data_IF_938541121960
#
_entry.id   IF_938541121960
#
_cell.length_a   1.000
_cell.length_b   1.000
_cell.length_c   1.000
_cell.angle_alpha   90.00
_cell.angle_beta   90.00
_cell.angle_gamma   90.00
#
_symmetry.space_group_name_H-M   'P 1'
#
loop_
_entity.id
_entity.type
_entity.pdbx_description
1 polymer ?
#
# COMPACT_ATOMS: atom_id res chain seq x y z
N UNK A 1 -0.42 -9.21 -4.58
CA UNK A 1 0.47 -9.28 -3.09
C UNK A 1 -1.12 -9.94 -2.56
N UNK A 2 -0.32 -10.27 -1.31
CA UNK A 2 -1.72 -10.40 -0.18
C UNK A 2 -1.87 -10.07 0.62
N UNK A 3 -2.88 -10.10 1.53
CA UNK A 3 -3.05 -9.08 2.84
C UNK A 3 -1.92 -9.26 3.62
N UNK A 4 -1.16 -10.91 4.02
CA UNK A 4 0.04 -10.61 5.19
C UNK A 4 1.20 -9.49 4.70
N UNK A 5 1.06 -8.77 2.92
CA UNK A 5 2.14 -8.20 2.80
C UNK A 5 1.85 -6.47 2.94
N UNK A 6 0.55 -6.34 3.85
CA UNK A 6 0.13 -5.19 4.22
C UNK A 6 0.06 -5.26 6.12
N UNK A 7 0.80 -4.40 6.52
CA UNK A 7 1.08 -4.82 8.15
C UNK A 7 1.19 -3.38 9.22
N UNK A 8 0.17 -3.18 10.11
CA UNK A 8 0.12 -1.80 10.57
C UNK A 8 1.51 -1.44 11.16
N UNK A 9 1.62 0.05 10.83
CA UNK A 9 3.14 0.46 10.79
C UNK A 9 2.63 1.45 12.07
N UNK A 10 3.69 1.55 13.29
CA UNK A 10 3.31 2.73 14.40
C UNK A 10 3.96 3.94 13.92
N UNK A 11 4.40 4.11 12.92
CA UNK A 11 4.36 5.19 11.92
C UNK A 11 3.51 6.30 12.29
N UNK A 12 4.28 7.54 12.39
CA UNK A 12 3.42 8.67 12.19
C UNK A 12 3.91 10.18 11.05
N UNK A 13 4.33 8.58 10.29
CA UNK A 13 5.15 9.97 8.56
C UNK A 13 5.28 8.75 7.54
N UNK A 14 5.14 9.37 6.71
CA UNK A 14 4.56 8.94 5.47
C UNK A 14 6.40 8.41 4.50
N UNK A 15 6.59 7.34 3.82
CA UNK A 15 7.72 6.88 3.96
C UNK A 15 7.77 6.20 2.72
N UNK A 16 8.86 5.63 1.76
CA UNK A 16 9.07 4.98 0.60
C UNK A 16 10.68 4.40 1.17
N UNK A 17 11.00 3.59 1.17
CA UNK A 17 12.32 2.74 1.44
C UNK A 17 12.94 1.35 0.63
N UNK A 18 13.71 0.46 0.66
CA UNK A 18 14.20 -0.25 0.38
C UNK A 18 14.57 -1.35 1.61
N UNK A 19 14.07 -1.82 1.77
CA UNK A 19 14.29 -3.23 2.31
C UNK A 19 14.76 -4.64 1.63
N UNK A 20 16.06 -5.37 1.52
CA UNK A 20 16.57 -6.30 0.85
C UNK A 20 16.05 -5.88 -0.65
N UNK A 21 15.31 -7.37 -1.27
CA UNK A 21 14.54 -7.05 -2.41
C UNK A 21 13.46 -6.60 -2.83
N UNK A 22 12.70 -5.88 -1.66
CA UNK A 22 11.72 -5.36 -1.62
C UNK A 22 11.87 -3.88 -1.28
N UNK A 23 10.49 -3.13 -2.12
CA UNK A 23 10.14 -1.86 -1.80
C UNK A 23 9.03 -1.80 -0.74
N UNK A 24 9.39 -1.01 0.35
CA UNK A 24 8.25 -0.78 1.38
C UNK A 24 7.63 0.57 1.17
N UNK A 25 6.45 0.50 1.60
CA UNK A 25 5.48 2.27 1.27
C UNK A 25 4.82 2.37 2.76
N UNK A 26 4.93 3.42 3.48
CA UNK A 26 4.27 3.44 5.06
C UNK A 26 3.69 4.71 4.46
N UNK A 27 2.54 4.51 4.55
CA UNK A 27 1.04 5.18 3.78
C UNK A 27 0.02 5.06 4.92
N UNK A 28 -1.34 5.56 5.00
CA UNK A 28 -2.45 5.60 5.26
C UNK A 28 -3.25 4.64 4.44
N UNK A 29 -4.05 3.67 4.78
CA UNK A 29 -4.77 2.78 4.13
C UNK A 29 -6.15 3.26 4.29
N UNK A 30 -6.78 3.85 3.11
CA UNK A 30 -7.87 4.59 3.06
C UNK A 30 -9.00 3.94 2.73
N UNK A 31 -9.06 2.97 1.58
CA UNK A 31 -10.19 1.77 0.90
C UNK A 31 -9.45 0.46 0.76
N UNK A 32 -10.47 -0.41 1.03
CA UNK A 32 -10.34 -1.83 0.56
C UNK A 32 -11.57 -2.16 -0.21
N UNK A 33 -11.55 -2.13 -1.45
CA UNK A 33 -12.92 -2.68 -1.93
C UNK A 33 -12.96 -3.99 -2.00
N UNK A 34 -14.28 -4.49 -2.24
CA UNK A 34 -14.69 -5.78 -2.76
C UNK A 34 -14.24 -6.33 -3.13
N UNK A 35 -13.58 -6.25 -4.20
CA UNK A 35 -12.53 -7.26 -5.41
C UNK A 35 -11.56 -7.59 -5.13
N UNK A 36 -10.95 -6.04 -4.01
CA UNK A 36 -9.77 -6.22 -3.66
C UNK A 36 -8.42 -5.34 -4.04
N UNK A 37 -9.33 -3.94 -4.88
CA UNK A 37 -8.91 -2.85 -5.10
C UNK A 37 -8.38 -2.14 -3.65
N UNK A 38 -7.37 -1.94 -3.42
CA UNK A 38 -6.80 -0.91 -2.45
C UNK A 38 -6.23 0.27 -2.78
N UNK A 39 -6.09 1.71 -1.96
CA UNK A 39 -6.39 2.80 -1.67
C UNK A 39 -5.29 2.81 -1.09
N UNK A 40 -3.64 3.65 -0.97
CA UNK A 40 -3.11 3.65 0.03
C UNK A 40 -2.31 5.60 -0.24
N UNK A 41 -2.77 6.17 1.21
CA UNK A 41 -2.29 7.49 0.91
C UNK A 41 -0.85 7.70 1.28
N UNK A 42 -0.26 8.51 1.11
CA UNK A 42 1.50 9.12 0.64
C UNK A 42 1.56 10.37 0.78
N UNK A 43 1.40 10.97 1.87
CA UNK A 43 1.60 12.23 1.31
C UNK A 43 0.30 12.89 0.45
N UNK A 44 0.36 13.65 -0.67
CA UNK A 44 -0.56 14.20 -0.97
C UNK A 44 -1.11 13.12 -2.25
N UNK A 45 -0.18 11.82 -2.49
CA UNK A 45 -0.46 11.05 -3.60
C UNK A 45 -0.85 9.58 -2.90
N UNK A 46 -2.15 9.51 -4.06
CA UNK A 46 -2.65 8.00 -4.40
C UNK A 46 -2.06 6.94 -4.62
N UNK A 47 -2.20 5.93 -4.26
CA UNK A 47 -1.63 4.22 -5.06
C UNK A 47 -2.37 3.69 -4.60
N UNK A 48 -2.78 3.32 -5.69
CA UNK A 48 -3.81 2.06 -5.78
C UNK A 48 -2.65 0.82 -5.90
N UNK A 49 -3.18 -0.23 -5.33
CA UNK A 49 -3.04 -1.60 -5.50
C UNK A 49 -4.15 -2.76 -5.34
N UNK A 50 -3.63 -3.82 -5.89
CA UNK A 50 -4.77 -5.49 -5.77
C UNK A 50 -4.15 -6.35 -4.80
N UNK A 51 -5.30 -6.41 -3.96
CA UNK A 51 -4.61 -7.37 -2.51
C UNK A 51 -6.04 -8.59 -2.56
N UNK A 52 -5.28 -10.02 -2.34
CA UNK A 52 -6.31 -11.10 -2.04
C UNK A 52 -6.13 -11.01 -0.37
N UNK A 53 -7.73 -10.92 0.25
CA UNK A 53 -7.75 -11.28 1.84
C UNK A 53 -9.21 -10.31 2.01
N UNK A 54 -9.14 -10.89 3.55
CA UNK A 54 -10.35 -10.02 4.30
C UNK A 54 -9.73 -8.79 4.86
N UNK A 55 -10.62 -7.60 4.71
CA UNK A 55 -9.97 -6.25 4.83
C UNK A 55 -9.61 -6.13 6.47
N UNK A 56 -8.46 -5.55 6.60
CA UNK A 56 -8.19 -5.01 7.71
C UNK A 56 -8.87 -3.71 7.97
N UNK A 57 -8.19 -2.71 9.50
CA UNK A 57 -8.65 -1.59 9.92
C UNK A 57 -8.45 -0.48 8.62
N UNK A 58 -9.16 0.22 8.26
CA UNK A 58 -8.95 1.67 7.67
C UNK A 58 -9.04 2.60 8.31
N UNK A 59 -7.95 4.05 7.55
CA UNK A 59 -7.15 4.91 8.19
C UNK A 59 -6.13 4.88 9.06
N UNK A 60 -5.65 3.58 8.95
CA UNK A 60 -4.22 3.73 10.06
C UNK A 60 -3.02 3.91 9.18
N UNK A 61 -2.08 4.07 9.83
CA UNK A 61 -1.40 3.54 9.11
C UNK A 61 -0.76 2.10 9.11
N UNK A 62 -0.26 1.79 7.79
CA UNK A 62 0.40 0.36 7.13
C UNK A 62 1.98 0.31 6.35
N UNK A 63 2.21 -0.73 6.59
CA UNK A 63 3.38 -0.53 5.72
C UNK A 63 3.20 -1.65 4.56
N UNK A 64 3.08 -1.36 3.61
CA UNK A 64 2.48 -2.29 2.68
C UNK A 64 4.49 -2.94 1.41
N UNK A 65 4.84 -4.10 1.54
CA UNK A 65 5.81 -4.58 1.09
C UNK A 65 5.46 -5.26 -0.40
N UNK A 66 5.97 -4.68 -1.22
CA UNK A 66 5.88 -5.33 -2.54
C UNK A 66 7.48 -5.44 -3.19
N UNK A 67 7.79 -6.92 -4.17
CA UNK A 67 8.82 -7.17 -4.53
C UNK A 67 8.91 -6.41 -6.03
N UNK A 68 8.04 -5.67 -6.38
CA UNK A 68 8.30 -5.41 -7.51
C UNK A 68 7.17 -4.18 -7.92
N UNK A 69 7.83 -2.94 -8.76
CA UNK A 69 7.01 -2.04 -8.39
C UNK A 69 6.71 -1.47 -10.03
N UNK A 70 5.45 -1.05 -10.62
CA UNK A 70 5.39 -0.59 -12.26
C UNK A 70 5.01 0.37 -12.00
N UNK A 71 4.96 1.14 -12.89
CA UNK A 71 4.11 2.53 -13.18
C UNK A 71 3.89 2.41 -14.81
N UNK A 72 2.64 2.27 -14.92
CA UNK A 72 1.60 1.95 -16.04
C UNK A 72 2.13 3.73 -16.71
N UNK A 73 2.62 3.28 -17.86
CA UNK A 73 2.60 5.06 -18.59
C UNK A 73 0.65 5.17 -19.05
N UNK A 74 0.09 6.53 -18.23
CA UNK A 74 -1.21 6.95 -18.86
C UNK A 74 -1.02 7.44 -20.23
N UNK A 75 -1.58 6.37 -20.94
CA UNK A 75 -1.98 6.41 -22.52
C UNK A 75 -3.37 7.88 -22.65
N UNK A 76 -2.73 9.11 -22.76
CA UNK A 76 -3.70 10.14 -22.84
C UNK A 76 -3.80 10.20 -24.77
#
# INVERSE_FOLDING_TARGET
MRWVDIVPAPASEFNTRLEGDKVVFTGVLENIEEDGTGFLRIGESLVMFECLGEPMALGVFVEVQVHNVSIYPLSI
#
